data_IF_798560770003
#
_entry.id   IF_798560770003
#
_cell.length_a   1.000
_cell.length_b   1.000
_cell.length_c   1.000
_cell.angle_alpha   90.00
_cell.angle_beta   90.00
_cell.angle_gamma   90.00
#
_symmetry.space_group_name_H-M   'P 1'
#
loop_
_entity.id
_entity.type
_entity.pdbx_description
1 polymer ?
#
# COMPACT_ATOMS: atom_id res chain seq x y z
N UNK A 1 34.09 2.54 12.38
CA UNK A 1 33.16 3.72 10.79
C UNK A 1 32.17 3.52 11.52
N UNK A 2 31.49 4.40 11.88
CA UNK A 2 29.61 4.66 12.20
C UNK A 2 29.12 4.25 10.26
N UNK A 3 28.02 3.37 10.44
CA UNK A 3 27.59 3.40 8.91
C UNK A 3 27.15 4.32 9.01
N UNK A 4 27.89 5.34 7.78
CA UNK A 4 26.81 6.26 7.31
C UNK A 4 25.57 6.06 6.78
N UNK A 5 24.46 6.71 7.64
CA UNK A 5 23.13 6.21 7.14
C UNK A 5 22.73 5.97 5.58
N UNK A 6 23.08 5.30 4.77
CA UNK A 6 22.89 4.83 3.46
C UNK A 6 21.64 4.97 3.30
N UNK A 7 20.84 6.23 2.28
CA UNK A 7 19.45 6.73 1.54
C UNK A 7 18.64 5.10 1.93
N UNK A 8 17.50 5.75 2.16
CA UNK A 8 16.52 4.28 1.73
C UNK A 8 16.59 4.05 0.39
N UNK A 9 16.71 4.96 -0.69
CA UNK A 9 16.57 4.84 -1.96
C UNK A 9 17.93 3.76 -2.53
N UNK A 10 19.03 4.00 -1.59
CA UNK A 10 19.84 3.33 -1.82
C UNK A 10 20.47 1.93 -0.56
N UNK A 11 18.87 1.24 -0.60
CA UNK A 11 19.08 0.21 0.22
C UNK A 11 19.79 -0.80 -0.51
N UNK A 12 19.73 -1.24 -1.69
CA UNK A 12 20.61 -2.22 -2.20
C UNK A 12 21.78 -1.83 -2.77
N UNK A 13 22.88 -2.56 -2.51
CA UNK A 13 24.31 -2.73 -2.76
C UNK A 13 24.39 -3.79 -3.44
N UNK A 14 25.53 -3.23 -4.33
CA UNK A 14 26.32 -4.58 -5.28
C UNK A 14 27.40 -5.38 -4.82
N UNK A 15 27.47 -6.37 -4.56
CA UNK A 15 28.87 -7.19 -4.06
C UNK A 15 29.10 -7.67 -5.40
N UNK A 16 28.50 -8.70 -6.20
CA UNK A 16 29.01 -8.72 -7.29
C UNK A 16 28.07 -8.89 -8.48
N UNK A 17 28.07 -9.74 -9.95
CA UNK A 17 26.85 -9.51 -10.83
C UNK A 17 25.84 -10.29 -10.75
N UNK A 18 25.84 -11.54 -9.12
CA UNK A 18 24.87 -11.87 -8.76
C UNK A 18 24.61 -12.14 -7.38
N UNK A 19 25.21 -11.14 -6.69
CA UNK A 19 24.66 -11.08 -5.25
C UNK A 19 24.61 -9.45 -4.65
N UNK A 20 24.11 -9.36 -4.08
CA UNK A 20 23.52 -7.87 -3.77
C UNK A 20 23.12 -7.92 -2.07
N UNK A 21 23.57 -6.87 -1.22
CA UNK A 21 23.62 -6.52 0.23
C UNK A 21 22.39 -5.66 0.18
N UNK A 22 20.82 -6.05 0.83
CA UNK A 22 19.67 -5.31 0.84
C UNK A 22 19.92 -4.34 2.30
N UNK A 23 19.89 -2.97 2.64
CA UNK A 23 19.98 -2.65 4.38
C UNK A 23 21.15 -2.89 5.05
N UNK A 24 22.23 -3.42 4.00
CA UNK A 24 23.48 -3.93 4.85
C UNK A 24 22.99 -4.71 5.66
N UNK A 25 21.96 -5.95 5.96
CA UNK A 25 21.64 -7.09 7.02
C UNK A 25 20.93 -8.39 5.90
N UNK A 26 20.56 -7.77 4.16
CA UNK A 26 19.98 -9.26 3.82
C UNK A 26 21.13 -9.52 2.95
N UNK A 27 21.53 -10.58 2.13
CA UNK A 27 21.52 -11.03 0.71
C UNK A 27 20.67 -11.55 0.02
N UNK A 28 20.54 -11.15 -1.22
CA UNK A 28 19.89 -11.66 -2.14
C UNK A 28 21.29 -12.25 -3.37
N UNK A 29 20.61 -13.60 -3.52
CA UNK A 29 21.85 -14.20 -4.47
C UNK A 29 20.96 -14.48 -5.49
N UNK A 30 21.00 -14.26 -6.82
CA UNK A 30 21.14 -15.03 -7.66
C UNK A 30 22.10 -16.16 -8.68
N UNK A 31 20.55 -17.47 -8.92
CA UNK A 31 21.30 -18.48 -8.74
C UNK A 31 20.85 -19.43 -10.18
N UNK A 32 21.20 -20.09 -11.18
CA UNK A 32 20.86 -20.43 -12.41
C UNK A 32 19.65 -21.91 -11.98
N UNK A 33 19.62 -22.39 -10.28
CA UNK A 33 19.11 -23.92 -10.51
C UNK A 33 17.86 -23.11 -8.76
N UNK A 34 16.48 -23.72 -8.62
CA UNK A 34 16.01 -23.45 -7.73
C UNK A 34 16.97 -24.02 -6.31
N UNK A 35 16.68 -23.41 -5.25
CA UNK A 35 17.08 -23.81 -3.86
C UNK A 35 15.98 -24.64 -3.51
N UNK A 36 16.50 -26.09 -2.64
CA UNK A 36 15.62 -27.27 -2.16
C UNK A 36 14.71 -26.73 -0.76
N UNK A 37 15.58 -25.41 -0.21
CA UNK A 37 14.52 -25.03 0.43
C UNK A 37 14.92 -23.25 1.24
N UNK A 38 13.79 -22.62 1.14
CA UNK A 38 14.43 -21.32 1.69
C UNK A 38 13.12 -20.60 0.91
N UNK A 39 13.56 -19.36 1.21
CA UNK A 39 12.61 -18.00 0.32
C UNK A 39 13.16 -17.98 -0.83
N UNK A 40 12.49 -18.04 -2.41
CA UNK A 40 13.14 -17.98 -3.27
C UNK A 40 12.05 -16.94 -4.35
N UNK A 41 12.12 -16.92 -5.41
CA UNK A 41 11.10 -16.59 -6.55
C UNK A 41 12.25 -16.59 -8.37
N UNK A 42 11.65 -16.34 -8.85
CA UNK A 42 11.85 -16.47 -10.40
C UNK A 42 12.58 -14.89 -11.04
N UNK A 43 13.42 -14.97 -11.75
CA UNK A 43 13.87 -13.77 -12.25
C UNK A 43 13.22 -13.35 -13.36
N UNK A 44 12.31 -14.13 -13.80
CA UNK A 44 11.51 -14.12 -15.36
C UNK A 44 11.90 -14.62 -16.43
N UNK A 45 13.49 -15.07 -16.14
CA UNK A 45 14.24 -15.99 -17.41
C UNK A 45 15.01 -17.39 -17.17
N UNK A 46 14.63 -17.54 -16.26
CA UNK A 46 14.74 -19.13 -15.51
C UNK A 46 16.21 -19.00 -14.53
N UNK A 47 16.46 -17.86 -14.32
CA UNK A 47 17.46 -18.09 -12.71
C UNK A 47 16.05 -17.72 -11.89
N UNK A 48 16.72 -18.10 -10.28
CA UNK A 48 16.56 -17.25 -8.68
C UNK A 48 16.53 -16.50 -8.31
N UNK A 49 16.32 -15.89 -7.84
CA UNK A 49 16.59 -15.36 -6.17
C UNK A 49 16.27 -15.64 -4.94
N UNK A 50 17.03 -15.59 -4.02
CA UNK A 50 17.42 -16.35 -2.99
C UNK A 50 17.69 -15.48 -1.86
N UNK A 51 16.92 -15.16 -0.54
CA UNK A 51 17.47 -14.16 0.41
C UNK A 51 17.83 -15.53 1.66
N UNK A 52 18.79 -14.84 2.15
CA UNK A 52 19.69 -15.31 3.38
C UNK A 52 20.00 -14.08 4.34
N UNK A 53 19.49 -14.41 5.60
CA UNK A 53 19.89 -13.11 6.58
C UNK A 53 21.55 -13.13 6.48
N UNK A 54 22.17 -11.58 6.12
CA UNK A 54 23.62 -11.67 6.44
C UNK A 54 23.79 -10.54 7.57
N UNK A 55 24.05 -10.70 8.85
CA UNK A 55 24.08 -9.88 9.71
C UNK A 55 25.70 -9.28 9.94
N UNK A 56 26.60 -10.12 9.14
CA UNK A 56 27.80 -9.41 8.65
C UNK A 56 28.03 -9.54 7.31
N UNK A 57 27.42 -8.37 6.60
CA UNK A 57 27.63 -8.33 5.13
C UNK A 57 29.30 -8.38 4.83
N UNK A 58 29.72 -8.67 3.26
CA UNK A 58 30.77 -8.22 2.83
C UNK A 58 31.09 -6.91 3.48
N UNK A 59 33.00 -7.02 3.02
CA UNK A 59 33.56 -5.70 3.62
C UNK A 59 33.80 -4.69 2.33
N UNK A 60 32.87 -5.09 1.05
CA UNK A 60 33.43 -4.48 0.48
C UNK A 60 31.96 -4.96 -0.58
N UNK A 61 31.36 -3.72 -0.93
CA UNK A 61 29.82 -3.51 -1.85
C UNK A 61 29.81 -1.88 -2.38
N UNK A 62 29.20 -2.09 -3.52
CA UNK A 62 29.33 -0.55 -4.53
C UNK A 62 27.84 -0.11 -4.49
N UNK A 63 27.51 1.06 -4.96
CA UNK A 63 26.17 1.46 -5.49
C UNK A 63 25.91 0.75 -6.57
N UNK A 64 24.15 0.33 -6.55
CA UNK A 64 23.65 -0.30 -7.41
C UNK A 64 24.16 0.33 -8.85
N UNK A 65 24.68 -0.20 -10.13
CA UNK A 65 24.86 0.17 -11.01
C UNK A 65 23.75 0.69 -11.46
N UNK A 66 23.91 1.50 -12.77
CA UNK A 66 22.11 1.65 -13.58
C UNK A 66 21.72 0.43 -14.72
N UNK A 67 22.91 -0.93 -14.99
CA UNK A 67 22.84 -1.46 -15.44
C UNK A 67 22.46 -2.37 -15.02
N UNK A 68 22.15 -2.61 -13.32
CA UNK A 68 21.49 -3.59 -12.65
C UNK A 68 19.95 -4.41 -13.19
N UNK A 69 19.91 -4.89 -12.88
CA UNK A 69 18.09 -5.86 -13.59
C UNK A 69 17.23 -5.19 -12.76
N UNK A 70 17.81 -4.94 -11.96
CA UNK A 70 16.61 -4.24 -10.82
C UNK A 70 15.87 -3.13 -11.27
N UNK A 71 14.52 -2.86 -11.84
CA UNK A 71 13.29 -1.91 -11.81
C UNK A 71 13.38 -0.72 -10.80
N UNK A 72 13.64 0.49 -10.52
CA UNK A 72 13.24 0.78 -9.15
C UNK A 72 12.11 2.07 -9.77
N UNK A 73 10.71 1.62 -9.15
CA UNK A 73 9.27 2.13 -9.59
C UNK A 73 8.84 3.22 -8.82
N UNK A 74 9.86 3.28 -7.55
CA UNK A 74 9.44 4.46 -6.63
C UNK A 74 10.65 4.82 -5.97
N UNK A 75 10.47 6.07 -5.67
CA UNK A 75 11.21 6.52 -5.29
C UNK A 75 10.84 7.95 -4.22
N UNK A 76 10.77 8.08 -2.82
CA UNK A 76 10.72 9.27 -1.80
C UNK A 76 11.72 9.44 -1.30
N UNK A 77 13.24 9.38 -1.65
CA UNK A 77 14.34 9.93 -1.46
C UNK A 77 14.56 8.94 0.08
N UNK A 78 14.73 9.30 1.17
CA UNK A 78 14.71 8.81 2.76
C UNK A 78 13.69 8.27 3.23
N UNK A 79 12.72 8.44 2.74
CA UNK A 79 11.19 7.88 3.28
C UNK A 79 11.00 6.32 2.79
N UNK A 80 10.66 6.26 1.08
CA UNK A 80 10.35 5.09 0.75
C UNK A 80 10.76 4.58 -0.56
N UNK A 81 11.47 3.40 -0.98
CA UNK A 81 11.37 2.90 -2.09
C UNK A 81 11.30 1.81 -2.79
N UNK A 82 10.70 1.51 -3.80
CA UNK A 82 10.60 0.18 -4.30
C UNK A 82 11.10 0.09 -5.59
N UNK A 83 11.44 -1.82 -5.65
CA UNK A 83 11.88 -2.05 -6.64
C UNK A 83 11.12 -3.44 -7.11
N UNK A 84 10.98 -3.79 -8.31
CA UNK A 84 11.09 -4.84 -9.25
C UNK A 84 12.12 -5.65 -9.17
N UNK A 85 12.58 -6.98 -8.81
CA UNK A 85 13.25 -7.40 -8.84
C UNK A 85 12.75 -9.28 -9.26
N UNK A 86 13.08 -9.09 -10.71
CA UNK A 86 12.41 -10.39 -11.12
C UNK A 86 10.92 -10.63 -10.84
N UNK A 87 10.44 -11.09 -10.16
CA UNK A 87 8.69 -11.69 -10.03
C UNK A 87 8.60 -11.39 -8.90
N UNK A 88 9.74 -10.52 -7.79
CA UNK A 88 9.25 -9.94 -6.99
C UNK A 88 9.04 -8.43 -6.82
N UNK A 89 8.61 -7.70 -5.42
CA UNK A 89 8.63 -6.19 -5.26
C UNK A 89 9.26 -6.26 -3.97
N UNK A 90 10.42 -5.38 -4.09
CA UNK A 90 11.08 -4.93 -2.79
C UNK A 90 10.27 -3.47 -2.41
N UNK A 91 9.43 -3.64 -1.08
CA UNK A 91 9.57 -2.35 -0.59
C UNK A 91 10.35 -2.14 0.80
N UNK A 92 11.13 -0.95 1.05
CA UNK A 92 12.15 -0.75 1.63
C UNK A 92 11.57 0.86 2.03
N UNK A 93 11.29 0.68 3.45
CA UNK A 93 10.43 2.00 4.26
C UNK A 93 11.11 2.36 5.47
N UNK A 94 11.87 3.75 5.43
CA UNK A 94 11.65 4.27 6.93
C UNK A 94 10.62 4.57 8.03
N UNK A 95 10.77 3.78 9.24
CA UNK A 95 9.43 3.61 10.47
C UNK A 95 9.68 5.07 10.90
N UNK A 96 8.88 6.02 10.03
CA UNK A 96 8.20 7.07 11.10
C UNK A 96 7.26 6.43 12.10
N UNK A 97 7.34 7.94 13.11
CA UNK A 97 6.78 7.78 14.73
C UNK A 97 5.55 6.75 14.14
N UNK A 98 5.01 7.62 13.46
CA UNK A 98 3.61 7.26 13.01
C UNK A 98 2.99 5.36 12.69
N UNK A 99 4.09 5.46 12.33
CA UNK A 99 3.92 3.73 11.41
C UNK A 99 4.62 3.13 12.62
N UNK A 100 5.57 3.09 13.62
CA UNK A 100 6.20 2.51 14.70
C UNK A 100 5.46 1.54 15.50
N UNK A 101 3.98 1.69 15.83
CA UNK A 101 3.11 0.95 16.38
C UNK A 101 2.29 0.54 15.54
N UNK A 102 2.26 0.66 13.92
CA UNK A 102 0.97 0.21 13.30
C UNK A 102 1.29 -1.01 12.71
N UNK A 103 -0.09 -1.98 12.32
CA UNK A 103 0.08 -2.90 11.69
C UNK A 103 1.19 -3.15 10.41
N UNK A 104 1.49 -3.82 10.42
CA UNK A 104 2.66 -4.16 9.22
C UNK A 104 1.93 -4.83 8.13
N UNK A 105 2.42 -4.17 6.93
CA UNK A 105 1.19 -5.02 5.85
C UNK A 105 1.86 -5.94 5.65
N UNK A 106 2.54 -7.05 5.95
CA UNK A 106 2.91 -8.62 5.83
C UNK A 106 1.61 -9.18 6.89
N UNK A 107 1.81 -8.53 8.04
CA UNK A 107 0.59 -9.25 8.85
C UNK A 107 -0.80 -9.04 8.16
N UNK A 108 -1.08 -7.71 7.30
CA UNK A 108 -2.28 -7.56 7.44
C UNK A 108 -2.35 -8.68 6.07
N UNK A 109 -1.24 -9.13 5.11
CA UNK A 109 -1.86 -9.70 4.11
C UNK A 109 -1.44 -11.15 4.47
N UNK A 110 -0.95 -11.61 4.85
CA UNK A 110 -0.82 -12.89 5.92
C UNK A 110 -2.64 -13.41 6.49
N UNK A 111 -2.86 -12.89 6.82
CA UNK A 111 -4.35 -12.60 7.34
C UNK A 111 -5.75 -12.48 6.00
N UNK A 112 -5.30 -11.94 5.11
CA UNK A 112 -5.89 -11.75 4.17
C UNK A 112 -5.78 -13.74 3.10
N UNK A 113 -4.33 -14.01 3.17
CA UNK A 113 -4.57 -14.61 2.37
C UNK A 113 -5.15 -15.90 2.90
N UNK A 114 -5.39 -15.91 4.45
CA UNK A 114 -6.52 -17.41 5.00
C UNK A 114 -8.12 -16.85 4.47
N UNK A 115 -8.31 -15.94 3.20
CA UNK A 115 -9.67 -15.71 2.76
C UNK A 115 -10.04 -16.27 1.75
N UNK A 116 -11.26 -16.61 1.07
CA UNK A 116 -11.45 -16.74 -0.57
C UNK A 116 -11.87 -15.20 -0.69
N UNK A 117 -10.34 -14.64 -1.37
CA UNK A 117 -11.04 -13.50 -2.12
C UNK A 117 -11.18 -13.36 -3.75
N UNK A 118 -11.74 -12.42 -4.33
CA UNK A 118 -12.73 -12.66 -6.12
C UNK A 118 -11.28 -11.72 -6.88
N UNK A 119 -9.60 -11.18 -5.95
CA UNK A 119 -9.14 -10.43 -6.78
C UNK A 119 -7.88 -10.82 -6.07
N UNK A 120 -6.77 -10.61 -7.14
CA UNK A 120 -5.04 -10.79 -6.44
C UNK A 120 -4.68 -9.91 -5.46
N UNK A 121 -4.02 -10.43 -4.13
CA UNK A 121 -3.15 -9.70 -3.59
C UNK A 121 -1.77 -10.61 -3.55
N UNK A 122 -0.40 -9.38 -3.23
CA UNK A 122 0.52 -9.87 -2.92
C UNK A 122 1.15 -11.23 -1.86
N UNK A 123 1.70 -12.07 -2.15
CA UNK A 123 2.14 -13.17 -1.28
C UNK A 123 3.41 -12.83 -0.78
N UNK A 124 3.47 -12.56 0.68
CA UNK A 124 4.88 -11.86 1.35
C UNK A 124 5.83 -13.56 1.23
N UNK A 125 7.08 -13.09 0.97
CA UNK A 125 8.22 -14.11 0.68
C UNK A 125 8.78 -13.90 1.74
N UNK A 126 9.51 -12.50 2.20
CA UNK A 126 10.44 -12.24 3.38
C UNK A 126 9.96 -11.25 3.81
N UNK A 127 9.98 -10.61 4.67
CA UNK A 127 10.00 -9.09 6.04
C UNK A 127 11.24 -9.17 6.82
N UNK A 128 11.99 -7.93 6.98
CA UNK A 128 12.90 -7.80 7.81
C UNK A 128 12.52 -6.24 8.65
N UNK A 129 13.29 -5.65 9.75
CA UNK A 129 12.71 -4.56 10.45
C UNK A 129 14.46 -4.50 11.37
N UNK A 130 15.08 -3.48 10.87
CA UNK A 130 16.42 -3.25 11.58
C UNK A 130 16.65 -1.69 10.79
N UNK A 131 17.74 -0.69 11.93
CA UNK A 131 17.80 0.23 11.45
C UNK A 131 17.14 1.28 11.35
N UNK A 132 15.78 1.05 12.04
CA UNK A 132 14.73 1.95 11.89
C UNK A 132 13.70 2.16 10.10
N UNK A 133 14.50 0.63 9.77
CA UNK A 133 13.63 0.79 8.22
C UNK A 133 12.32 -0.51 8.36
N UNK A 134 11.71 -1.18 7.45
CA UNK A 134 11.22 -2.18 7.39
C UNK A 134 11.21 -2.27 5.74
N UNK A 135 11.68 -3.79 5.48
CA UNK A 135 11.78 -4.42 4.33
C UNK A 135 10.71 -4.99 4.17
N UNK A 136 10.00 -5.52 3.12
CA UNK A 136 9.13 -6.47 2.53
C UNK A 136 9.29 -6.82 1.09
N UNK A 137 9.65 -8.14 1.19
CA UNK A 137 10.31 -8.82 -0.12
C UNK A 137 8.10 -9.38 -0.49
N UNK A 138 7.67 -9.30 -1.60
CA UNK A 138 6.49 -10.34 -1.99
C UNK A 138 6.01 -10.65 -3.45
N UNK A 139 5.47 -10.90 -3.72
CA UNK A 139 4.97 -10.95 -4.80
C UNK A 139 4.60 -10.30 -5.81
N UNK A 140 5.10 -9.86 -7.29
CA UNK A 140 3.97 -9.34 -8.18
C UNK A 140 2.89 -9.40 -8.77
N UNK A 141 1.64 -8.62 -8.86
CA UNK A 141 0.66 -8.67 -9.70
C UNK A 141 0.64 -8.41 -10.73
N UNK A 142 1.03 -9.16 -12.01
CA UNK A 142 1.22 -8.77 -13.34
C UNK A 142 -0.04 -8.29 -13.82
N UNK A 143 0.14 -6.77 -14.34
CA UNK A 143 -0.54 -6.05 -14.62
C UNK A 143 -0.15 -4.26 -14.87
N UNK A 144 -0.98 -3.23 -15.53
CA UNK A 144 -0.58 -2.11 -15.49
C UNK A 144 -1.29 -1.16 -14.13
N UNK A 145 -1.01 -0.43 -13.42
CA UNK A 145 -1.41 0.16 -12.60
C UNK A 145 -3.06 1.00 -13.08
N UNK A 146 -3.75 1.16 -12.06
CA UNK A 146 -5.58 1.98 -13.23
C UNK A 146 -5.08 3.39 -13.41
N UNK A 147 -3.88 4.40 -12.57
CA UNK A 147 -3.27 5.28 -12.73
C UNK A 147 -2.72 4.96 -13.78
N UNK A 148 -2.14 4.42 -14.63
CA UNK A 148 -1.46 4.35 -15.76
C UNK A 148 -2.10 4.25 -17.23
N UNK A 149 -3.16 3.14 -16.24
CA UNK A 149 -4.19 2.89 -17.58
C UNK A 149 -5.46 3.48 -18.09
N UNK A 150 -6.15 4.19 -16.62
CA UNK A 150 -7.17 4.85 -16.49
C UNK A 150 -7.43 5.77 -18.00
N UNK A 151 -6.40 6.95 -18.43
CA UNK A 151 -6.88 7.75 -19.67
C UNK A 151 -6.80 6.58 -20.96
N UNK A 152 -6.49 5.27 -21.20
CA UNK A 152 -6.64 4.52 -22.27
C UNK A 152 -7.99 3.97 -22.31
N UNK A 153 -8.81 4.10 -21.27
CA UNK A 153 -9.87 2.91 -21.10
C UNK A 153 -11.18 3.99 -21.50
N UNK A 154 -11.73 3.10 -22.38
CA UNK A 154 -13.32 3.66 -22.98
C UNK A 154 -14.06 3.97 -21.68
N UNK A 155 -15.41 4.82 -21.82
CA UNK A 155 -16.14 4.89 -20.46
C UNK A 155 -16.93 3.91 -19.72
N UNK A 156 -17.01 2.68 -20.94
CA UNK A 156 -17.57 1.61 -19.94
C UNK A 156 -16.58 0.74 -19.64
N UNK A 157 -15.28 0.21 -19.69
CA UNK A 157 -14.39 0.08 -18.42
C UNK A 157 -14.27 0.53 -17.88
N UNK A 158 -14.32 2.14 -17.56
CA UNK A 158 -14.05 2.72 -16.52
C UNK A 158 -15.13 2.62 -15.46
N UNK A 159 -16.68 2.78 -16.22
CA UNK A 159 -17.81 1.86 -15.23
C UNK A 159 -17.80 0.78 -14.81
N UNK A 160 -16.96 0.14 -15.36
CA UNK A 160 -17.12 -1.74 -15.16
C UNK A 160 -16.08 -1.60 -13.92
N UNK A 161 -14.60 -0.83 -13.89
CA UNK A 161 -13.72 -0.57 -12.92
C UNK A 161 -14.32 0.03 -11.75
N UNK A 162 -15.21 1.04 -12.06
CA UNK A 162 -15.57 1.30 -10.52
C UNK A 162 -16.99 0.31 -9.79
N UNK A 163 -17.71 -0.44 -10.77
CA UNK A 163 -18.27 -1.56 -10.13
C UNK A 163 -17.92 -2.50 -9.59
N UNK A 164 -16.77 -3.07 -10.07
CA UNK A 164 -15.62 -4.00 -9.58
C UNK A 164 -15.36 -3.70 -8.18
N UNK A 165 -14.50 -2.30 -7.94
CA UNK A 165 -14.34 -2.07 -7.14
C UNK A 165 -15.59 -1.75 -5.66
N UNK A 166 -16.45 -1.38 -6.46
CA UNK A 166 -17.58 -1.49 -5.21
C UNK A 166 -17.71 -2.77 -4.64
N UNK A 167 -17.88 -3.90 -5.74
CA UNK A 167 -17.80 -5.24 -4.92
C UNK A 167 -17.02 -5.38 -4.22
N UNK A 168 -15.79 -5.10 -4.73
CA UNK A 168 -14.80 -6.20 -3.88
C UNK A 168 -14.91 -5.06 -2.60
N UNK A 169 -14.96 -3.52 -2.15
CA UNK A 169 -15.63 -3.18 -0.83
C UNK A 169 -16.38 -3.86 -0.52
N UNK A 170 -17.39 -4.27 -0.88
CA UNK A 170 -18.52 -4.74 -0.52
C UNK A 170 -18.31 -6.41 0.43
N UNK A 171 -17.04 -6.61 -0.42
CA UNK A 171 -16.46 -8.17 -0.33
C UNK A 171 -15.85 -8.27 1.26
N UNK A 172 -14.49 -6.49 1.32
CA UNK A 172 -13.42 -6.75 2.19
C UNK A 172 -14.46 -6.25 3.78
N UNK A 173 -15.46 -6.04 3.59
CA UNK A 173 -16.66 -5.40 4.74
C UNK A 173 -17.50 -6.72 5.70
N UNK A 174 -17.59 -7.65 4.67
CA UNK A 174 -18.25 -9.09 5.52
C UNK A 174 -16.85 -9.39 6.64
N UNK A 175 -15.62 -8.88 6.57
CA UNK A 175 -14.90 -9.04 7.93
C UNK A 175 -15.02 -8.29 8.62
N UNK A 176 -15.74 -8.24 9.73
CA UNK A 176 -16.15 -7.17 11.12
C UNK A 176 -14.69 -7.74 12.33
N UNK A 177 -14.70 -6.42 12.35
CA UNK A 177 -13.45 -6.66 13.58
C UNK A 177 -14.06 -5.60 14.90
N UNK A 178 -13.54 -6.52 16.19
CA UNK A 178 -14.30 -5.96 17.54
C UNK A 178 -14.07 -4.40 17.73
N UNK A 179 -12.75 -3.96 16.83
CA UNK A 179 -12.33 -2.48 17.35
C UNK A 179 -11.86 -2.23 16.18
N UNK A 180 -11.79 -0.56 16.71
CA UNK A 180 -11.00 0.42 15.39
C UNK A 180 -9.50 0.30 15.07
N UNK A 181 -8.65 -0.65 14.26
CA UNK A 181 -7.55 -1.23 14.36
C UNK A 181 -7.16 -1.85 12.94
N UNK A 182 -5.96 -2.14 12.73
CA UNK A 182 -5.26 -2.93 11.68
C UNK A 182 -5.77 -4.30 12.42
N UNK A 183 -5.41 -5.27 11.22
CA UNK A 183 -5.94 -7.16 11.84
C UNK A 183 -5.23 -7.73 13.11
N UNK A 184 -4.47 -7.12 13.44
CA UNK A 184 -3.25 -7.60 15.27
C UNK A 184 -4.24 -6.84 15.81
N UNK A 185 -5.11 -5.29 15.79
CA UNK A 185 -5.28 -4.84 17.13
C UNK A 185 -4.23 -3.31 17.47
N UNK A 186 -3.33 -3.60 16.44
CA UNK A 186 -2.41 -2.58 16.57
C UNK A 186 -3.15 -1.02 15.83
N UNK A 187 -2.24 -0.37 15.41
CA UNK A 187 -2.58 1.33 15.14
C UNK A 187 -2.80 1.11 13.82
N UNK A 188 -3.87 1.57 13.06
CA UNK A 188 -4.33 2.35 12.21
C UNK A 188 -4.20 3.61 11.64
N UNK A 189 -3.04 3.73 10.71
CA UNK A 189 -2.00 4.98 10.39
C UNK A 189 -2.92 5.79 9.38
N UNK A 190 -4.24 6.00 9.58
CA UNK A 190 -4.94 6.58 7.93
C UNK A 190 -4.80 8.27 8.34
N UNK A 191 -3.67 8.78 7.76
CA UNK A 191 -3.67 10.28 8.22
C UNK A 191 -5.39 11.21 7.62
N UNK A 192 -6.06 11.13 6.94
CA UNK A 192 -7.46 11.68 6.90
C UNK A 192 -8.22 11.50 7.92
N UNK A 193 -7.93 10.44 8.86
CA UNK A 193 -9.20 10.17 10.07
C UNK A 193 -8.54 11.43 11.17
N UNK A 194 -7.19 10.88 10.85
CA UNK A 194 -6.36 12.15 12.38
C UNK A 194 -5.83 13.12 11.18
N UNK A 195 -6.35 14.35 10.94
CA UNK A 195 -5.61 15.34 10.37
C UNK A 195 -4.06 15.51 10.42
N UNK A 196 -3.23 15.94 10.01
CA UNK A 196 -1.76 15.91 10.04
C UNK A 196 -1.15 17.17 10.99
N UNK A 197 -0.47 16.68 12.12
CA UNK A 197 0.22 17.51 13.20
C UNK A 197 0.98 16.45 13.66
N UNK A 198 2.17 17.46 14.54
CA UNK A 198 3.38 16.69 14.64
C UNK A 198 3.29 15.54 15.73
N UNK A 199 1.94 15.37 16.54
CA UNK A 199 1.67 14.76 17.46
C UNK A 199 0.97 13.18 17.11
N UNK A 200 1.23 12.79 16.13
CA UNK A 200 0.39 11.84 15.43
C UNK A 200 0.47 10.12 15.71
N UNK A 201 -0.05 10.21 16.76
CA UNK A 201 -0.30 9.52 17.49
C UNK A 201 -1.80 8.58 17.07
N UNK A 202 -1.94 7.28 16.34
CA UNK A 202 -3.40 6.87 15.54
C UNK A 202 -3.40 5.64 16.29
N UNK A 203 -3.29 5.37 17.84
CA UNK A 203 -3.98 4.92 18.33
C UNK A 203 -5.56 4.24 18.47
N UNK A 204 -5.88 3.33 18.53
CA UNK A 204 -7.14 2.96 18.21
C UNK A 204 -7.89 3.56 19.12
N UNK A 205 -7.93 4.05 19.95
CA UNK A 205 -9.08 4.58 20.83
C UNK A 205 -8.84 6.39 20.89
N UNK A 206 -7.93 7.02 19.88
CA UNK A 206 -7.80 8.09 19.00
C UNK A 206 -8.38 8.83 18.07
N UNK A 207 -8.40 7.05 17.26
CA UNK A 207 -8.93 6.84 15.94
C UNK A 207 -10.74 6.50 16.11
N UNK A 208 -10.55 5.87 17.59
CA UNK A 208 -11.96 5.93 17.61
C UNK A 208 -12.94 6.88 17.87
N UNK A 209 -12.22 7.79 19.14
CA UNK A 209 -12.59 9.37 19.52
C UNK A 209 -12.79 10.21 18.56
N UNK A 210 -12.08 10.27 17.01
CA UNK A 210 -12.07 11.11 16.01
C UNK A 210 -13.12 10.69 14.83
N UNK A 211 -13.61 9.40 14.70
CA UNK A 211 -14.65 9.23 14.09
C UNK A 211 -15.71 9.43 15.03
N UNK A 212 -15.74 9.42 16.40
CA UNK A 212 -17.21 9.63 17.11
C UNK A 212 -17.52 10.93 17.23
N UNK A 213 -16.52 11.73 17.13
CA UNK A 213 -16.72 13.44 16.84
C UNK A 213 -17.09 13.73 15.35
N UNK A 214 -16.94 12.80 14.44
CA UNK A 214 -17.04 13.50 13.32
C UNK A 214 -19.04 12.58 13.00
N UNK A 215 -18.91 12.07 14.19
CA UNK A 215 -20.93 11.71 13.80
C UNK A 215 -20.83 10.33 13.43
N UNK A 216 -20.06 9.91 13.46
CA UNK A 216 -19.94 8.33 13.07
C UNK A 216 -20.49 7.39 13.79
N UNK A 217 -21.10 6.11 13.50
CA UNK A 217 -21.74 5.35 14.01
C UNK A 217 -20.46 4.15 13.88
N UNK A 218 -19.39 3.68 15.63
CA UNK A 218 -19.22 3.15 15.64
C UNK A 218 -19.30 1.74 16.56
N UNK A 219 -20.59 1.60 16.62
CA UNK A 219 -20.65 0.13 16.71
C UNK A 219 -20.65 -1.18 16.36
N UNK A 220 -20.05 -1.11 14.95
CA UNK A 220 -19.58 -1.83 14.28
C UNK A 220 -18.10 -1.38 13.19
N UNK A 221 -17.09 -2.52 13.43
CA UNK A 221 -15.98 -1.71 12.39
C UNK A 221 -15.80 -2.82 11.39
N UNK A 222 -15.87 -2.45 10.00
CA UNK A 222 -15.46 -3.34 9.08
C UNK A 222 -14.21 -2.65 8.22
N UNK A 223 -13.57 -4.14 7.87
CA UNK A 223 -12.81 -4.14 7.23
C UNK A 223 -12.28 -3.89 6.01
N UNK A 224 -11.36 -2.91 5.11
CA UNK A 224 -11.00 -2.52 4.06
C UNK A 224 -9.97 -1.97 3.96
N UNK A 225 -9.84 -1.29 2.67
CA UNK A 225 -7.64 -1.00 1.97
C UNK A 225 -7.76 0.14 2.33
N UNK A 226 -8.42 1.08 2.99
CA UNK A 226 -8.04 2.73 3.48
C UNK A 226 -7.56 3.60 2.54
N UNK A 227 -6.97 2.85 1.95
CA UNK A 227 -6.16 3.60 0.44
C UNK A 227 -6.28 3.31 -1.24
N UNK A 228 -7.50 2.95 -1.35
CA UNK A 228 -7.92 2.32 -3.01
C UNK A 228 -7.20 3.52 -3.89
N UNK A 229 -6.26 4.08 -4.10
CA UNK A 229 -6.16 5.35 -4.63
C UNK A 229 -5.47 4.40 -6.21
N UNK A 230 -5.72 5.14 -7.28
CA UNK A 230 -5.24 4.42 -8.94
C UNK A 230 -3.87 4.04 -8.69
N UNK A 231 -2.89 3.82 -8.13
CA UNK A 231 -1.62 3.50 -8.47
C UNK A 231 -1.32 2.18 -7.60
N UNK A 232 -2.69 1.35 -6.75
CA UNK A 232 -2.43 0.80 -5.84
C UNK A 232 -3.61 -0.21 -6.39
N UNK A 233 -4.16 -0.05 -7.34
CA UNK A 233 -5.25 -0.80 -8.06
C UNK A 233 -4.66 -1.54 -9.87
N UNK A 234 -4.79 -3.01 -9.58
CA UNK A 234 -3.92 -3.44 -11.18
C UNK A 234 -5.30 -3.58 -12.03
N UNK A 235 -4.97 -3.68 -13.11
CA UNK A 235 -6.08 -3.92 -14.28
C UNK A 235 -4.68 -5.18 -14.96
N UNK A 236 -5.41 -5.63 -15.46
CA UNK A 236 -5.13 -6.65 -17.36
C UNK A 236 -4.85 -5.65 -18.32
N UNK A 237 -4.56 -6.50 -19.37
CA UNK A 237 -5.37 -5.81 -20.64
C UNK A 237 -6.27 -5.35 -21.28
N UNK A 238 -6.93 -5.75 -20.63
CA UNK A 238 -8.83 -5.65 -21.24
C UNK A 238 -9.20 -4.42 -20.52
N UNK A 239 -8.32 -4.02 -19.26
CA UNK A 239 -8.78 -3.02 -18.31
C UNK A 239 -9.25 -3.25 -17.28
N UNK A 240 -9.23 -4.77 -16.96
CA UNK A 240 -10.42 -5.13 -15.86
C UNK A 240 -9.24 -5.25 -14.50
N UNK A 241 -10.26 -4.74 -13.77
CA UNK A 241 -9.64 -5.04 -12.08
C UNK A 241 -9.08 -6.07 -11.91
N UNK A 242 -7.80 -6.83 -11.37
CA UNK A 242 -7.88 -8.49 -11.52
C UNK A 242 -6.99 -7.78 -9.84
N UNK A 243 -6.54 -7.20 -9.44
CA UNK A 243 -5.87 -7.17 -8.04
C UNK A 243 -5.90 -5.73 -7.49
N UNK A 244 -4.99 -5.61 -5.79
CA UNK A 244 -4.53 -4.80 -5.34
C UNK A 244 -3.77 -5.10 -4.28
N UNK A 245 -2.89 -3.56 -4.53
CA UNK A 245 -1.68 -3.99 -3.91
C UNK A 245 -1.76 -2.43 -2.64
N UNK A 246 -0.62 -2.74 -1.73
CA UNK A 246 -0.08 -1.36 -0.66
C UNK A 246 -1.19 -1.33 0.11
N UNK A 247 -1.06 -2.81 0.98
CA UNK A 247 -1.60 -2.93 2.44
C UNK A 247 -1.75 -2.72 3.54
N UNK A 248 -0.84 -1.43 3.52
CA UNK A 248 -0.05 -1.03 5.04
C UNK A 248 -0.82 -0.42 5.71
N UNK A 249 -2.15 0.57 5.36
CA UNK A 249 -3.21 1.25 6.19
C UNK A 249 -4.61 0.42 6.41
N UNK A 250 -4.24 -0.58 5.86
CA UNK A 250 -5.69 -1.32 6.27
C UNK A 250 -6.04 -1.90 7.70
N UNK A 251 -7.41 -1.85 7.63
CA UNK A 251 -8.09 -1.99 8.94
C UNK A 251 -9.44 -1.93 8.87
N UNK A 252 -10.51 -2.12 10.25
CA UNK A 252 -11.14 -2.03 10.47
C UNK A 252 -11.15 -0.94 10.86
N UNK A 253 -12.71 0.12 10.24
CA UNK A 253 -12.82 1.58 10.79
C UNK A 253 -14.41 1.30 10.67
N UNK A 254 -15.43 2.36 10.99
CA UNK A 254 -16.64 2.57 10.98
C UNK A 254 -17.73 3.00 9.71
N UNK A 255 -18.41 1.51 9.11
CA UNK A 255 -19.21 2.14 7.68
C UNK A 255 -18.92 3.66 6.82
N UNK A 256 -18.77 4.72 7.35
CA UNK A 256 -19.02 5.43 7.17
C UNK A 256 -17.48 6.19 6.80
N UNK A 257 -16.72 5.82 7.13
CA UNK A 257 -15.49 6.33 6.63
C UNK A 257 -15.18 5.64 5.41
N UNK A 258 -15.27 4.13 4.84
CA UNK A 258 -14.98 3.90 3.87
C UNK A 258 -15.33 4.51 2.78
N UNK A 259 -16.80 5.30 2.72
CA UNK A 259 -17.35 6.11 1.62
C UNK A 259 -16.53 7.27 2.22
N UNK A 260 -16.56 8.31 3.16
CA UNK A 260 -15.81 9.26 3.53
C UNK A 260 -14.52 9.57 3.10
N UNK A 261 -13.83 8.87 2.90
CA UNK A 261 -12.47 9.04 2.68
C UNK A 261 -12.16 8.81 1.02
N UNK A 262 -13.41 8.50 0.10
CA UNK A 262 -13.25 8.55 -1.22
C UNK A 262 -13.56 10.26 -1.64
N UNK A 263 -14.45 11.16 -0.76
CA UNK A 263 -14.74 12.51 -0.65
C UNK A 263 -13.75 13.38 -0.23
N UNK A 264 -12.85 12.86 0.71
CA UNK A 264 -11.96 13.64 1.43
C UNK A 264 -10.62 13.58 0.89
N UNK A 265 -9.97 12.18 0.80
CA UNK A 265 -8.84 11.88 0.41
C UNK A 265 -7.82 12.15 -1.13
N UNK A 266 -7.72 13.31 -1.31
CA UNK A 266 -7.05 13.73 -2.71
C UNK A 266 -6.10 13.12 -3.29
N UNK A 267 -5.62 11.97 -2.38
CA UNK A 267 -4.67 10.35 -2.50
C UNK A 267 -4.96 9.66 -3.26
N UNK A 268 -6.87 10.04 -3.54
CA UNK A 268 -7.26 9.01 -4.10
C UNK A 268 -7.41 9.79 -5.59
N UNK A 269 -7.18 10.86 -6.07
CA UNK A 269 -6.79 11.66 -7.67
C UNK A 269 -6.10 10.67 -8.56
N UNK A 270 -6.71 10.82 -9.70
CA UNK A 270 -5.92 10.14 -10.98
C UNK A 270 -5.05 11.17 -11.48
N UNK A 271 -3.84 11.08 -11.72
CA UNK A 271 -3.14 12.08 -12.70
C UNK A 271 -3.66 12.98 -13.41
N UNK A 272 -3.80 14.36 -13.77
CA UNK A 272 -4.48 14.85 -14.81
C UNK A 272 -3.02 15.90 -15.69
N UNK A 273 -3.04 15.78 -17.05
CA UNK A 273 -2.21 16.47 -17.36
C UNK A 273 -2.39 17.74 -17.64
N UNK A 274 -4.14 18.25 -17.53
CA UNK A 274 -4.66 19.78 -17.44
C UNK A 274 -4.47 19.97 -16.40
N UNK A 275 -4.48 19.64 -15.32
CA UNK A 275 -4.47 19.77 -13.29
C UNK A 275 -6.16 20.21 -13.38
N UNK A 276 -7.05 19.39 -14.66
CA UNK A 276 -8.75 19.73 -14.17
C UNK A 276 -8.72 18.57 -13.40
N UNK A 277 -9.62 19.42 -12.48
CA UNK A 277 -10.89 18.46 -11.29
C UNK A 277 -11.58 17.49 -11.28
N UNK A 278 -12.01 17.96 -12.19
CA UNK A 278 -13.07 17.28 -12.87
C UNK A 278 -12.42 15.71 -13.32
N UNK A 279 -11.39 15.67 -14.21
CA UNK A 279 -10.64 14.69 -14.54
C UNK A 279 -9.78 14.11 -13.67
N UNK A 280 -9.34 14.79 -12.43
CA UNK A 280 -8.22 14.21 -11.15
C UNK A 280 -9.24 13.68 -10.18
N UNK A 281 -10.52 13.75 -10.36
CA UNK A 281 -11.43 13.01 -9.07
C UNK A 281 -12.72 12.35 -9.58
N UNK A 282 -12.35 11.89 -11.25
CA UNK A 282 -13.34 10.70 -11.75
C UNK A 282 -13.29 9.44 -10.47
N UNK A 283 -11.94 8.92 -10.69
CA UNK A 283 -11.85 7.78 -10.08
C UNK A 283 -12.98 8.10 -8.39
N UNK A 284 -12.67 8.70 -7.73
CA UNK A 284 -12.69 8.87 -6.19
C UNK A 284 -14.49 9.20 -6.38
N UNK A 285 -14.14 10.15 -6.90
CA UNK A 285 -16.06 10.52 -7.06
C UNK A 285 -16.49 9.36 -7.54
N UNK A 286 -16.55 8.78 -8.84
CA UNK A 286 -17.16 7.52 -9.19
C UNK A 286 -17.46 6.24 -8.24
N UNK A 287 -16.65 5.69 -7.54
CA UNK A 287 -16.71 5.24 -6.28
C UNK A 287 -17.31 5.43 -5.52
N UNK A 288 -17.21 6.74 -4.87
CA UNK A 288 -17.83 7.36 -3.65
C UNK A 288 -19.26 7.88 -4.75
N UNK A 289 -19.71 8.02 -5.51
CA UNK A 289 -21.07 8.03 -5.65
C UNK A 289 -21.84 7.35 -6.49
N UNK A 290 -21.00 6.07 -6.43
CA UNK A 290 -21.73 4.62 -6.89
C UNK A 290 -22.20 3.91 -5.57
N UNK A 291 -21.01 4.14 -3.81
CA UNK A 291 -21.15 3.43 -2.74
C UNK A 291 -22.55 4.21 -2.18
N UNK A 292 -22.93 5.66 -2.67
CA UNK A 292 -23.28 6.53 -1.88
C UNK A 292 -24.93 6.34 -2.48
N UNK A 293 -24.86 6.31 -3.55
CA UNK A 293 -26.54 6.46 -4.90
C UNK A 293 -27.28 4.98 -4.42
N UNK A 294 -26.32 3.80 -4.91
CA UNK A 294 -26.14 2.36 -5.21
C UNK A 294 -26.48 1.44 -3.75
N UNK A 295 -25.57 1.70 -3.17
CA UNK A 295 -25.67 1.23 -1.56
C UNK A 295 -26.34 2.01 -0.45
N UNK A 296 -26.38 2.99 -0.22
CA UNK A 296 -26.70 4.12 0.78
C UNK A 296 -26.16 3.90 1.69
N UNK A 297 -24.66 4.28 1.27
CA UNK A 297 -23.84 4.04 2.78
C UNK A 297 -23.96 5.78 3.29
N UNK A 298 -23.89 5.71 5.00
CA UNK A 298 -23.74 6.78 5.08
C UNK A 298 -22.35 7.68 5.37
N UNK A 299 -22.37 8.68 5.37
CA UNK A 299 -20.62 9.48 5.46
C UNK A 299 -20.94 10.57 5.88
N UNK A 300 -19.70 11.13 6.49
CA UNK A 300 -19.39 12.34 7.50
C UNK A 300 -18.62 13.52 6.77
N UNK A 301 -19.10 13.85 5.47
CA UNK A 301 -18.13 14.32 4.82
C UNK A 301 -18.25 16.12 4.79
N UNK A 302 -19.35 16.46 5.39
CA UNK A 302 -19.60 17.73 5.77
C UNK A 302 -19.05 18.07 7.14
N UNK A 303 -19.10 17.16 8.37
CA UNK A 303 -18.52 17.46 9.63
C UNK A 303 -16.95 17.14 9.30
N UNK A 304 -16.42 16.39 8.48
CA UNK A 304 -15.28 16.42 8.60
C UNK A 304 -14.43 17.20 7.96
N UNK A 305 -15.31 18.01 6.73
CA UNK A 305 -15.08 19.50 6.13
C UNK A 305 -15.24 20.61 7.12
N UNK A 306 -15.83 20.27 8.41
CA UNK A 306 -16.31 21.35 9.11
C UNK A 306 -15.56 21.75 10.25
N UNK A 307 -14.71 20.10 10.42
CA UNK A 307 -14.03 20.19 11.56
C UNK A 307 -12.34 20.31 10.96
N UNK A 308 -11.82 20.15 10.18
CA UNK A 308 -10.52 20.30 9.42
C UNK A 308 -10.38 21.69 8.56
N UNK A 309 -11.25 22.08 8.19
CA UNK A 309 -11.65 22.98 7.15
C UNK A 309 -12.56 24.04 7.92
N UNK A 310 -12.68 24.86 9.18
CA UNK A 310 -13.75 25.51 9.65
C UNK A 310 -13.52 26.64 9.42
N UNK A 311 -12.92 27.57 8.66
CA UNK A 311 -12.99 28.34 7.84
C UNK A 311 -13.30 28.22 6.42
N UNK A 312 -14.77 28.29 6.18
CA UNK A 312 -14.79 28.25 4.63
C UNK A 312 -14.28 28.99 3.59
N UNK A 313 -14.04 28.52 2.80
CA UNK A 313 -13.66 29.12 1.39
C UNK A 313 -14.82 29.50 0.78
N UNK A 314 -15.16 30.61 0.75
CA UNK A 314 -16.39 31.14 -0.75
C UNK A 314 -15.91 31.08 -1.97
#
# INVERSE_FOLDING_TARGET
>A
MSIESCHVRESIREINDNSWVIGGRILLSRQSSPPLSGTFWGDGTGSFYTITDAPHPPSEYFSLPATSPFEKVYDRGEVSAVWIIGEAVLKARRLQKMFLPATREHVTLNELKKRSLSFAIPEVYHHAEFDDRYYLFQSRIYGETLENFWVKMEETAKQNCISRMVSIIKELMVWQGPNISGVDGKHLPDPFILKQGPEQECSPDKVLRACQELGMDCSTFMFTHCDPAPPNIMVNDKGELIGIIDWEIAGFVPKAWIITKFYVSGGLDLPSATNDMDEREQWRIGVGGALALKERFPHCVQDWFRRYYPSGKD
#
